data_IF_071514840493
#
_entry.id   IF_071514840493
#
_cell.length_a   1.000
_cell.length_b   1.000
_cell.length_c   1.000
_cell.angle_alpha   90.00
_cell.angle_beta   90.00
_cell.angle_gamma   90.00
#
_symmetry.space_group_name_H-M   'P 1'
#
loop_
_entity.id
_entity.type
_entity.pdbx_description
1 polymer ?
#
# COMPACT_ATOMS: atom_id res chain seq x y z
N UNK A 1 1.12 -0.87 32.53
CA UNK A 1 0.77 -1.70 30.97
C UNK A 1 2.13 -2.44 30.48
N UNK A 2 2.60 -3.57 30.16
CA UNK A 2 3.41 -3.93 29.58
C UNK A 2 3.85 -3.89 28.50
N UNK A 3 4.83 -3.68 27.99
CA UNK A 3 5.54 -3.43 26.25
C UNK A 3 6.07 -4.71 25.79
N UNK A 4 5.56 -5.25 25.04
CA UNK A 4 5.98 -6.53 24.10
C UNK A 4 6.06 -6.06 22.22
N UNK A 5 6.79 -7.18 21.99
CA UNK A 5 6.41 -7.51 20.27
C UNK A 5 5.66 -8.72 20.22
N UNK A 6 4.93 -8.01 19.27
CA UNK A 6 3.93 -9.50 18.89
C UNK A 6 4.17 -10.07 17.74
N UNK A 7 3.90 -10.75 17.26
CA UNK A 7 4.02 -10.98 15.44
C UNK A 7 2.38 -11.85 15.37
N UNK A 8 1.56 -10.51 14.16
CA UNK A 8 0.49 -10.90 13.99
C UNK A 8 0.59 -11.13 12.62
N UNK A 9 -0.47 -12.02 12.00
CA UNK A 9 -0.22 -12.72 10.76
C UNK A 9 1.10 -12.92 9.74
N UNK A 10 2.06 -12.31 9.55
CA UNK A 10 3.41 -12.15 8.41
C UNK A 10 4.52 -11.24 9.05
N UNK A 11 3.50 -10.08 10.18
CA UNK A 11 4.21 -8.56 10.50
C UNK A 11 4.15 -8.85 12.11
N UNK A 12 5.50 -8.16 12.54
CA UNK A 12 5.70 -8.21 14.03
C UNK A 12 5.57 -6.75 14.06
N UNK A 13 4.61 -6.48 15.59
CA UNK A 13 4.07 -5.35 15.76
C UNK A 13 4.38 -5.01 17.34
N UNK A 14 4.52 -3.46 17.39
CA UNK A 14 5.10 -3.44 19.02
C UNK A 14 3.82 -2.89 19.49
N UNK A 15 3.51 -3.65 20.47
CA UNK A 15 2.20 -3.45 21.41
C UNK A 15 2.56 -3.46 22.39
N UNK A 16 1.02 -2.73 22.91
CA UNK A 16 1.08 -2.19 24.91
C UNK A 16 0.03 -3.32 25.13
N UNK A 17 0.38 -3.97 26.12
CA UNK A 17 -0.75 -4.98 26.48
C UNK A 17 -1.42 -4.44 28.36
N UNK A 18 -2.49 -4.15 28.40
CA UNK A 18 -3.47 -3.09 29.43
C UNK A 18 -4.24 -4.53 29.96
N UNK A 19 -4.18 -4.37 31.18
CA UNK A 19 -5.09 -5.35 32.13
C UNK A 19 -6.23 -4.35 32.08
N UNK A 20 -7.83 -5.22 31.67
CA UNK A 20 -8.70 -4.40 31.80
C UNK A 20 -9.79 -5.49 32.71
N UNK A 21 -9.94 -4.93 33.69
CA UNK A 21 -10.54 -6.45 34.60
C UNK A 21 -10.25 -7.73 34.68
N UNK A 22 -11.10 -9.02 34.08
CA UNK A 22 -10.00 -10.07 34.12
C UNK A 22 -9.59 -10.51 32.48
N UNK A 23 -9.73 -9.30 31.58
CA UNK A 23 -9.09 -9.76 30.48
C UNK A 23 -7.82 -8.43 30.09
N UNK A 24 -7.30 -8.60 28.86
CA UNK A 24 -6.06 -8.37 28.30
C UNK A 24 -6.28 -7.75 27.06
N UNK A 25 -6.24 -6.14 27.23
CA UNK A 25 -6.34 -5.58 25.97
C UNK A 25 -4.93 -5.10 25.26
N UNK A 26 -5.02 -5.64 24.01
CA UNK A 26 -3.84 -5.44 23.23
C UNK A 26 -3.62 -4.64 22.34
N UNK A 27 -3.32 -3.08 22.63
CA UNK A 27 -2.79 -1.82 21.88
C UNK A 27 -1.70 -2.29 20.95
N UNK A 28 -1.78 -2.21 19.85
CA UNK A 28 -0.73 -2.25 18.83
C UNK A 28 -0.62 -0.71 18.09
N UNK A 29 1.18 -0.29 18.51
CA UNK A 29 1.58 0.79 18.62
C UNK A 29 2.53 0.96 17.05
N UNK A 30 2.24 2.07 16.37
CA UNK A 30 2.88 2.45 15.61
C UNK A 30 4.72 2.43 15.39
N UNK A 31 5.50 1.69 14.88
CA UNK A 31 6.69 2.14 14.91
C UNK A 31 7.57 3.40 14.97
N UNK A 32 8.64 4.28 15.00
CA UNK A 32 8.91 5.40 15.72
C UNK A 32 8.93 5.80 13.63
N UNK A 33 9.59 4.46 13.09
CA UNK A 33 9.89 5.29 11.38
C UNK A 33 8.13 5.40 10.88
N UNK A 34 7.69 4.72 11.74
CA UNK A 34 5.62 5.37 11.33
C UNK A 34 5.27 6.13 11.44
N UNK A 35 5.87 7.33 11.94
CA UNK A 35 5.20 8.49 12.40
C UNK A 35 6.16 9.54 11.61
N UNK A 36 5.07 10.60 11.10
CA UNK A 36 6.06 11.41 10.14
C UNK A 36 6.56 12.50 11.86
N UNK A 37 7.34 13.00 11.06
CA UNK A 37 7.97 14.04 12.24
C UNK A 37 6.58 15.36 12.18
N UNK A 38 6.53 15.99 13.56
CA UNK A 38 5.19 17.22 13.50
C UNK A 38 5.79 18.85 12.71
N UNK A 39 7.47 18.59 12.22
CA UNK A 39 7.93 19.84 11.48
C UNK A 39 7.82 19.60 10.00
N UNK A 40 7.00 18.46 9.35
CA UNK A 40 6.80 18.04 7.99
C UNK A 40 5.58 18.41 7.66
N UNK A 41 4.53 18.48 8.99
CA UNK A 41 3.28 18.77 8.42
C UNK A 41 3.22 20.08 8.72
N UNK A 42 2.70 20.61 7.78
CA UNK A 42 2.36 22.30 6.84
C UNK A 42 0.98 22.19 7.80
N UNK A 43 1.06 22.88 9.17
CA UNK A 43 -0.24 23.06 9.49
C UNK A 43 -0.31 24.52 9.79
N UNK A 44 -1.51 25.36 9.78
CA UNK A 44 -1.78 26.88 9.92
C UNK A 44 -1.53 27.10 10.74
N UNK A 45 -0.62 28.25 11.39
CA UNK A 45 -0.29 29.09 12.63
C UNK A 45 -1.61 28.67 13.55
N UNK A 46 -1.01 28.55 14.66
CA UNK A 46 -1.65 28.06 16.09
C UNK A 46 -2.16 30.27 16.64
N UNK A 47 -3.02 29.23 16.63
CA UNK A 47 -4.29 30.74 17.90
C UNK A 47 -5.45 31.27 15.90
N UNK A 48 -6.56 31.72 16.93
CA UNK A 48 -7.26 32.42 15.92
C UNK A 48 -6.74 33.62 15.32
N UNK A 49 -6.42 34.45 16.28
CA UNK A 49 -5.90 35.32 15.15
C UNK A 49 -4.93 35.49 13.87
N UNK A 50 -3.97 34.15 14.20
CA UNK A 50 -3.17 33.42 12.86
C UNK A 50 -3.76 32.45 11.63
N UNK A 51 -5.22 32.29 12.01
CA UNK A 51 -5.91 31.72 11.17
C UNK A 51 -7.00 32.81 10.76
N UNK A 52 -7.38 33.73 10.84
CA UNK A 52 -7.79 34.85 10.42
C UNK A 52 -9.56 34.31 10.76
N UNK A 53 -10.28 33.90 12.00
CA UNK A 53 -10.87 33.39 11.98
C UNK A 53 -12.05 34.09 13.01
N UNK A 54 -12.89 34.61 13.09
CA UNK A 54 -13.77 35.49 13.39
C UNK A 54 -14.39 35.11 14.52
N UNK A 55 -14.71 35.62 15.81
CA UNK A 55 -15.57 34.95 16.68
C UNK A 55 -16.65 34.67 16.50
N UNK A 56 -17.65 35.07 15.85
CA UNK A 56 -18.83 34.61 14.95
C UNK A 56 -18.59 33.19 14.48
N UNK A 57 -17.90 33.39 13.65
CA UNK A 57 -17.88 32.12 12.46
C UNK A 57 -17.36 30.81 13.44
N UNK A 58 -16.59 30.97 14.72
CA UNK A 58 -16.37 29.92 15.99
C UNK A 58 -17.29 29.38 17.02
N UNK A 59 -18.08 30.97 16.88
CA UNK A 59 -19.72 30.62 17.60
C UNK A 59 -20.62 29.63 16.53
N UNK A 60 -20.82 30.12 15.27
CA UNK A 60 -21.67 28.97 14.39
C UNK A 60 -20.96 27.63 14.52
N UNK A 61 -19.85 27.30 14.09
CA UNK A 61 -18.86 26.25 14.22
C UNK A 61 -19.72 25.49 15.42
N UNK A 62 -19.54 25.96 17.00
CA UNK A 62 -19.98 24.91 18.18
C UNK A 62 -21.22 25.07 18.18
N UNK A 63 -21.98 25.65 17.62
CA UNK A 63 -23.77 25.53 18.22
C UNK A 63 -23.97 24.09 16.38
N UNK A 64 -23.43 24.53 15.23
CA UNK A 64 -23.10 23.08 14.42
C UNK A 64 -23.06 22.06 15.58
N UNK A 65 -21.83 21.78 15.45
CA UNK A 65 -21.16 20.65 16.43
C UNK A 65 -22.26 20.50 17.68
N UNK A 66 -22.80 21.22 18.18
CA UNK A 66 -23.69 20.76 19.41
C UNK A 66 -25.00 20.21 18.63
N UNK A 67 -25.53 20.66 17.64
CA UNK A 67 -27.07 20.61 17.03
C UNK A 67 -26.44 19.06 16.57
N UNK A 68 -25.19 18.60 16.25
CA UNK A 68 -24.91 17.30 15.68
C UNK A 68 -24.27 16.61 16.65
N UNK A 69 -24.40 16.63 17.61
CA UNK A 69 -23.75 15.39 18.55
C UNK A 69 -24.89 14.80 19.39
N UNK A 70 -24.59 13.75 19.45
CA UNK A 70 -25.70 12.78 19.63
C UNK A 70 -24.33 11.10 20.56
N UNK A 71 -25.54 10.60 20.94
CA UNK A 71 -24.78 9.67 22.12
C UNK A 71 -24.14 8.43 21.02
N UNK A 72 -23.03 8.23 20.98
CA UNK A 72 -22.17 7.18 20.55
C UNK A 72 -22.49 6.12 20.35
N UNK A 73 -23.25 5.16 19.76
CA UNK A 73 -23.46 3.69 19.57
C UNK A 73 -22.59 2.80 19.02
N UNK A 74 -21.89 1.78 19.19
CA UNK A 74 -20.75 1.62 18.15
C UNK A 74 -21.66 0.71 17.54
N UNK A 75 -23.00 0.19 17.79
CA UNK A 75 -23.80 -0.80 16.91
C UNK A 75 -23.91 -0.19 15.73
N UNK A 76 -24.33 1.26 15.55
CA UNK A 76 -25.25 1.83 14.19
C UNK A 76 -24.02 1.77 13.42
N UNK A 77 -22.40 1.33 13.35
CA UNK A 77 -22.02 1.21 12.54
C UNK A 77 -21.48 0.03 11.91
N UNK A 78 -21.87 -0.66 10.77
CA UNK A 78 -21.74 -1.93 9.78
C UNK A 78 -20.81 -1.89 9.09
N UNK A 79 -20.32 -2.97 8.85
CA UNK A 79 -19.04 -3.12 7.95
C UNK A 79 -20.26 -3.33 6.54
N UNK A 80 -20.11 -2.32 5.77
CA UNK A 80 -20.82 -1.96 4.51
C UNK A 80 -20.25 -2.81 3.12
N UNK A 81 -19.11 -2.57 3.49
CA UNK A 81 -18.30 -3.76 2.35
C UNK A 81 -18.44 -4.80 2.54
N UNK A 82 -18.30 -5.45 3.32
CA UNK A 82 -18.68 -6.88 3.90
C UNK A 82 -20.00 -7.16 3.51
N UNK A 83 -21.48 -6.45 3.63
CA UNK A 83 -22.49 -6.28 3.21
C UNK A 83 -22.61 -6.61 1.94
N UNK A 84 -22.20 -5.37 1.05
CA UNK A 84 -22.32 -5.60 -0.32
C UNK A 84 -21.96 -6.65 -0.78
N UNK A 85 -20.85 -7.16 -0.44
CA UNK A 85 -20.47 -8.39 -1.11
C UNK A 85 -20.72 -9.34 -0.71
N UNK A 86 -21.48 -9.58 0.60
CA UNK A 86 -22.60 -10.72 0.38
C UNK A 86 -24.10 -10.93 0.06
N UNK A 87 -24.14 -9.39 -0.32
CA UNK A 87 -25.57 -8.93 -1.07
C UNK A 87 -25.11 -9.48 -2.84
N UNK A 88 -24.22 -9.10 -3.22
CA UNK A 88 -23.66 -9.40 -4.72
C UNK A 88 -23.47 -11.17 -4.35
N UNK A 89 -23.26 -11.48 -3.50
CA UNK A 89 -22.38 -12.93 -3.81
C UNK A 89 -24.03 -13.79 -3.61
N UNK A 90 -25.31 -13.15 -2.88
CA UNK A 90 -26.76 -14.19 -2.78
C UNK A 90 -27.46 -13.45 -3.91
N UNK A 91 -27.02 -12.07 -5.15
CA UNK A 91 -27.55 -12.09 -6.57
C UNK A 91 -26.83 -12.95 -6.88
N UNK A 92 -25.92 -13.17 -7.26
CA UNK A 92 -24.87 -14.41 -7.95
C UNK A 92 -25.48 -15.69 -7.83
N UNK A 93 -25.69 -16.22 -6.66
CA UNK A 93 -25.99 -17.76 -6.38
C UNK A 93 -27.58 -17.66 -6.78
N UNK A 94 -28.51 -16.43 -6.85
CA UNK A 94 -29.93 -16.52 -7.30
C UNK A 94 -29.71 -16.32 -8.92
N UNK A 95 -29.27 -15.95 -9.54
CA UNK A 95 -28.73 -16.01 -10.94
C UNK A 95 -28.78 -17.15 -11.35
N UNK A 96 -27.89 -18.17 -10.43
CA UNK A 96 -27.56 -19.56 -11.31
C UNK A 96 -25.96 -19.14 -11.83
N UNK A 97 -25.33 -18.80 -11.32
CA UNK A 97 -23.61 -17.97 -11.41
C UNK A 97 -23.20 -18.31 -10.22
N UNK A 98 -23.38 -19.80 -10.14
CA UNK A 98 -22.16 -20.85 -9.28
C UNK A 98 -21.46 -20.81 -9.39
N UNK A 99 -20.52 -20.53 -9.15
CA UNK A 99 -18.72 -21.97 -9.52
C UNK A 99 -18.79 -22.80 -8.25
N UNK A 100 -18.76 -24.08 -8.85
CA UNK A 100 -18.45 -24.89 -7.97
C UNK A 100 -16.89 -25.23 -7.76
N UNK A 101 -16.69 -24.41 -6.21
CA UNK A 101 -15.36 -24.79 -5.50
C UNK A 101 -14.78 -25.93 -5.47
N UNK A 102 -14.49 -26.68 -6.10
CA UNK A 102 -13.62 -28.43 -5.89
C UNK A 102 -13.15 -27.92 -4.43
N UNK A 103 -13.65 -28.46 -3.59
CA UNK A 103 -12.53 -28.04 -2.55
C UNK A 103 -11.30 -29.17 -2.64
N UNK A 104 -10.25 -28.14 -2.51
CA UNK A 104 -8.82 -28.81 -2.93
C UNK A 104 -8.48 -30.00 -1.98
N UNK A 105 -9.23 -31.46 -2.23
CA UNK A 105 -8.73 -32.60 -1.50
C UNK A 105 -7.50 -33.15 -1.94
N UNK A 106 -6.66 -32.65 -1.52
CA UNK A 106 -5.15 -33.69 -1.98
C UNK A 106 -4.79 -32.14 -2.48
N UNK A 107 -4.39 -31.27 -1.94
CA UNK A 107 -2.54 -31.12 -2.31
C UNK A 107 -1.71 -32.04 -2.44
N UNK A 108 -1.32 -32.28 -3.81
CA UNK A 108 -0.10 -33.26 -4.06
C UNK A 108 0.96 -32.24 -3.03
N UNK A 109 1.54 -33.46 -2.35
CA UNK A 109 2.63 -33.70 -1.81
C UNK A 109 3.56 -32.83 -2.61
N UNK A 110 4.39 -32.04 -2.58
CA UNK A 110 4.77 -31.08 -3.72
C UNK A 110 6.64 -32.10 -3.46
N UNK A 111 5.94 -32.82 -4.61
CA UNK A 111 7.29 -33.74 -5.54
C UNK A 111 8.12 -33.05 -6.29
N UNK A 112 8.96 -32.19 -6.30
CA UNK A 112 10.00 -31.92 -6.81
C UNK A 112 9.86 -31.41 -8.03
N UNK A 113 9.76 -30.14 -8.12
CA UNK A 113 9.33 -29.17 -9.54
C UNK A 113 10.47 -29.28 -10.21
N UNK A 114 11.05 -30.21 -11.05
CA UNK A 114 12.39 -30.49 -11.71
C UNK A 114 13.07 -29.13 -11.47
N UNK A 115 14.43 -29.43 -11.04
CA UNK A 115 15.53 -27.98 -10.89
C UNK A 115 16.37 -28.33 -11.87
N UNK A 116 15.88 -27.95 -13.32
CA UNK A 116 16.95 -27.75 -14.36
C UNK A 116 18.04 -27.02 -13.89
N UNK A 117 19.04 -27.91 -13.83
CA UNK A 117 20.58 -27.34 -13.84
C UNK A 117 20.86 -26.14 -15.14
N UNK A 118 20.63 -24.83 -13.92
CA UNK A 118 20.76 -23.48 -15.29
C UNK A 118 22.57 -23.43 -15.35
N UNK A 119 23.65 -24.75 -14.34
CA UNK A 119 24.83 -24.50 -15.31
C UNK A 119 25.11 -25.42 -16.31
N UNK A 120 24.27 -26.18 -16.52
CA UNK A 120 24.52 -27.04 -17.65
C UNK A 120 24.21 -26.48 -18.85
N UNK A 121 22.94 -25.93 -18.91
CA UNK A 121 22.09 -24.82 -19.70
C UNK A 121 23.46 -23.93 -19.87
N UNK A 122 23.80 -22.90 -19.41
CA UNK A 122 24.37 -22.07 -19.50
C UNK A 122 25.89 -22.23 -20.00
N UNK A 123 26.61 -23.78 -19.96
CA UNK A 123 28.04 -24.41 -20.32
C UNK A 123 27.53 -24.67 -21.40
N UNK A 124 26.25 -25.17 -22.09
CA UNK A 124 25.97 -25.36 -23.43
C UNK A 124 25.56 -24.40 -24.47
N UNK A 125 24.98 -23.40 -23.41
CA UNK A 125 24.87 -21.91 -24.71
C UNK A 125 26.52 -21.44 -24.17
N UNK A 126 27.15 -21.70 -24.11
CA UNK A 126 29.14 -20.49 -24.08
C UNK A 126 29.38 -21.98 -24.99
N UNK A 127 29.35 -23.04 -24.81
CA UNK A 127 30.05 -23.97 -26.27
C UNK A 127 29.59 -23.62 -27.29
N UNK A 128 28.34 -23.24 -27.31
CA UNK A 128 27.81 -23.03 -28.72
C UNK A 128 28.40 -21.66 -29.69
N UNK A 129 29.36 -21.20 -28.26
CA UNK A 129 29.79 -19.71 -29.27
C UNK A 129 31.36 -19.25 -29.17
N UNK A 130 31.89 -20.54 -28.85
CA UNK A 130 33.20 -20.58 -28.88
C UNK A 130 33.99 -21.29 -30.40
N UNK A 131 32.74 -21.02 -31.63
CA UNK A 131 32.95 -21.48 -32.82
C UNK A 131 33.04 -20.72 -33.62
N UNK A 132 33.07 -19.61 -33.53
CA UNK A 132 33.32 -17.95 -34.48
C UNK A 132 34.52 -17.48 -34.47
N UNK A 133 35.50 -17.76 -34.56
CA UNK A 133 36.80 -16.70 -34.11
C UNK A 133 37.96 -16.99 -35.80
N UNK A 134 37.74 -16.26 -36.62
CA UNK A 134 38.43 -15.60 -37.50
C UNK A 134 37.97 -14.62 -38.87
N UNK A 135 38.03 -13.75 -38.46
CA UNK A 135 38.14 -12.55 -39.45
C UNK A 135 38.98 -11.09 -39.69
N UNK A 136 39.70 -10.55 -39.23
CA UNK A 136 40.16 -9.56 -39.11
C UNK A 136 39.67 -7.88 -39.99
N UNK A 137 39.37 -7.00 -39.37
CA UNK A 137 39.73 -5.99 -39.90
C UNK A 137 39.11 -4.72 -39.34
N UNK A 138 40.20 -3.30 -38.56
CA UNK A 138 40.18 -2.25 -38.54
C UNK A 138 39.25 -1.29 -39.50
N UNK A 139 38.33 -0.37 -38.89
CA UNK A 139 38.85 1.31 -38.96
C UNK A 139 37.52 1.92 -37.95
N UNK A 140 38.18 2.95 -37.43
CA UNK A 140 37.42 4.49 -37.36
C UNK A 140 36.64 4.62 -36.07
N UNK A 141 37.01 4.82 -34.90
CA UNK A 141 35.87 5.98 -34.52
C UNK A 141 35.97 7.19 -34.85
N UNK A 142 35.17 8.50 -34.30
CA UNK A 142 34.31 8.49 -33.65
C UNK A 142 33.21 9.14 -33.86
N UNK A 143 32.12 9.71 -33.43
CA UNK A 143 31.70 10.07 -32.19
C UNK A 143 30.52 10.44 -32.00
N UNK A 144 29.55 10.81 -30.80
CA UNK A 144 28.84 11.56 -30.09
C UNK A 144 27.17 12.06 -30.67
N UNK A 145 26.40 11.69 -30.15
CA UNK A 145 24.78 11.88 -30.24
C UNK A 145 24.66 12.90 -29.57
N UNK A 146 23.69 13.89 -30.91
CA UNK A 146 23.29 15.28 -30.73
C UNK A 146 22.27 15.42 -30.14
N UNK A 147 21.61 16.00 -29.12
CA UNK A 147 20.46 16.14 -28.48
C UNK A 147 20.02 17.58 -28.99
N UNK A 148 18.75 17.56 -29.56
CA UNK A 148 18.08 19.41 -29.73
C UNK A 148 16.88 19.27 -29.66
N UNK A 149 16.07 19.80 -28.55
CA UNK A 149 14.64 20.27 -27.97
C UNK A 149 14.46 21.25 -29.27
N UNK A 150 12.93 21.57 -29.23
CA UNK A 150 12.66 22.55 -30.33
C UNK A 150 11.37 22.97 -29.60
N UNK A 151 11.69 24.25 -29.10
CA UNK A 151 10.81 25.35 -28.70
C UNK A 151 9.74 26.13 -29.09
N UNK A 152 8.56 26.06 -28.39
CA UNK A 152 7.06 27.23 -29.32
C UNK A 152 7.64 28.49 -28.23
N UNK A 153 7.01 29.58 -28.85
CA UNK A 153 6.98 30.68 -28.29
C UNK A 153 6.08 31.58 -27.81
N UNK A 154 5.94 32.61 -26.59
CA UNK A 154 4.83 32.97 -26.07
C UNK A 154 4.14 34.08 -26.85
N UNK A 155 2.94 34.51 -26.22
CA UNK A 155 2.03 35.68 -27.03
C UNK A 155 2.57 36.77 -25.95
N UNK A 156 2.23 38.12 -25.98
CA UNK A 156 2.52 39.39 -25.35
C UNK A 156 0.89 39.56 -24.97
N UNK A 157 0.58 40.47 -23.84
CA UNK A 157 -0.71 41.20 -23.39
C UNK A 157 -0.85 42.52 -24.48
N UNK A 158 -1.83 42.55 -24.44
CA UNK A 158 -2.58 44.05 -24.77
C UNK A 158 -3.89 43.67 -23.68
#
# INVERSE_FOLDING_TARGET
IGIARVVMHTKEHLAALIPSGALLMLNTIRWATEIRPLDEIKVPAQGTKATGLLPAEMKMAAQLIKDMTGPWKPQDYADQFSDAVNALVRKKVKAGDTQTVIALEGAPDATSHNIIDLTELLANSLSGRKKSGNAVRSEGRPGTVKKLTTKPPAPKRA
#
